data_IF_871567791933
#
_entry.id   IF_871567791933
#
_cell.length_a   1.000
_cell.length_b   1.000
_cell.length_c   1.000
_cell.angle_alpha   90.00
_cell.angle_beta   90.00
_cell.angle_gamma   90.00
#
_symmetry.space_group_name_H-M   'P 1'
#
loop_
_entity.id
_entity.type
_entity.pdbx_description
1 polymer ?
#
# COMPACT_ATOMS: atom_id res chain seq x y z
N UNK A 1 -11.97 38.96 -30.00
CA UNK A 1 -11.95 38.09 -31.11
C UNK A 1 -10.97 36.99 -30.79
N UNK A 2 -11.84 35.75 -31.13
CA UNK A 2 -11.15 34.74 -30.86
C UNK A 2 -10.09 34.00 -31.75
N UNK A 3 -8.84 33.49 -31.89
CA UNK A 3 -7.58 33.68 -32.83
C UNK A 3 -8.27 32.71 -33.71
N UNK A 4 -8.84 31.92 -33.29
CA UNK A 4 -9.72 30.66 -34.69
C UNK A 4 -10.57 31.72 -35.55
N UNK A 5 -11.50 32.90 -35.34
CA UNK A 5 -11.79 33.40 -36.01
C UNK A 5 -10.81 34.51 -36.37
N UNK A 6 -10.25 35.03 -36.25
CA UNK A 6 -9.07 35.71 -36.77
C UNK A 6 -8.26 35.26 -38.03
N UNK A 7 -7.95 33.72 -38.07
CA UNK A 7 -7.13 33.27 -38.72
C UNK A 7 -8.55 33.16 -39.92
N UNK A 8 -9.51 32.58 -39.86
CA UNK A 8 -10.84 32.46 -40.62
C UNK A 8 -10.90 33.51 -41.33
N UNK A 9 -11.19 34.46 -40.29
CA UNK A 9 -11.12 36.24 -41.31
C UNK A 9 -9.97 36.27 -42.54
N UNK A 10 -8.67 36.56 -42.14
CA UNK A 10 -8.10 36.25 -42.81
C UNK A 10 -7.89 35.36 -43.70
N UNK A 11 -7.93 34.61 -43.78
CA UNK A 11 -8.16 33.26 -44.92
C UNK A 11 -8.86 33.27 -46.00
N UNK A 12 -9.87 34.20 -45.18
CA UNK A 12 -11.01 34.40 -46.39
C UNK A 12 -10.97 36.00 -46.58
N UNK A 13 -10.58 36.81 -46.43
CA UNK A 13 -10.19 37.75 -47.14
C UNK A 13 -8.90 37.79 -48.15
N UNK A 14 -8.06 37.31 -48.08
CA UNK A 14 -6.77 36.50 -48.73
C UNK A 14 -7.06 35.68 -49.63
N UNK A 15 -8.31 34.79 -49.85
CA UNK A 15 -8.95 33.88 -51.22
C UNK A 15 -9.78 34.91 -51.84
N UNK A 16 -10.49 36.06 -51.04
CA UNK A 16 -11.30 37.05 -51.51
C UNK A 16 -10.37 37.46 -52.99
N UNK A 17 -9.27 38.41 -51.71
CA UNK A 17 -8.62 39.36 -52.72
C UNK A 17 -7.38 38.13 -54.03
N UNK A 18 -7.17 37.32 -53.73
CA UNK A 18 -6.81 36.54 -54.84
C UNK A 18 -7.30 36.47 -55.82
N UNK A 19 -8.99 36.17 -55.62
CA UNK A 19 -10.09 35.55 -57.04
C UNK A 19 -10.00 37.14 -57.75
N UNK A 20 -9.88 38.51 -57.09
CA UNK A 20 -9.81 39.32 -57.63
C UNK A 20 -8.35 39.90 -58.35
N UNK A 21 -7.33 39.39 -57.65
CA UNK A 21 -5.94 39.76 -58.11
C UNK A 21 -5.58 38.72 -59.77
N UNK A 22 -6.14 37.43 -59.58
CA UNK A 22 -5.49 36.43 -60.39
C UNK A 22 -4.39 35.76 -59.40
N UNK A 23 -4.13 36.07 -58.70
CA UNK A 23 -2.93 35.90 -58.02
C UNK A 23 -2.79 34.14 -57.38
N UNK A 24 -2.35 33.19 -57.95
CA UNK A 24 -2.08 31.96 -57.38
C UNK A 24 -1.70 32.23 -55.73
N UNK A 25 -0.71 32.73 -55.92
CA UNK A 25 0.24 33.10 -54.31
C UNK A 25 -0.84 33.10 -53.26
N UNK A 26 -2.06 33.75 -53.25
CA UNK A 26 -2.68 34.42 -52.12
C UNK A 26 -3.95 33.72 -52.29
N UNK A 27 -4.07 32.66 -52.69
CA UNK A 27 -5.03 31.40 -53.09
C UNK A 27 -4.69 30.30 -51.76
N UNK A 28 -2.86 30.33 -52.23
CA UNK A 28 -2.16 29.21 -51.09
C UNK A 28 -2.48 29.57 -49.61
N UNK A 29 -2.51 31.21 -49.79
CA UNK A 29 -1.90 31.79 -48.92
C UNK A 29 -2.93 32.07 -47.80
N UNK A 30 -4.39 32.24 -48.75
CA UNK A 30 -5.61 32.52 -48.16
C UNK A 30 -6.24 31.02 -47.29
N UNK A 31 -5.65 29.73 -48.34
CA UNK A 31 -6.16 28.27 -48.11
C UNK A 31 -5.19 28.08 -46.58
N UNK A 32 -4.14 28.34 -46.78
CA UNK A 32 -3.60 27.79 -45.28
C UNK A 32 -4.10 28.38 -44.06
N UNK A 33 -4.25 29.75 -44.16
CA UNK A 33 -4.46 30.85 -43.06
C UNK A 33 -6.09 29.82 -42.55
N UNK A 34 -6.85 29.38 -43.74
CA UNK A 34 -8.51 29.03 -43.74
C UNK A 34 -8.37 27.92 -43.41
N UNK A 35 -7.62 26.68 -43.15
CA UNK A 35 -7.51 25.62 -43.11
C UNK A 35 -7.04 25.11 -41.59
N UNK A 36 -5.74 26.48 -41.12
CA UNK A 36 -5.21 26.28 -40.12
C UNK A 36 -5.72 25.79 -39.47
N UNK A 37 -6.61 26.36 -38.25
CA UNK A 37 -7.14 26.15 -37.47
C UNK A 37 -8.43 24.77 -37.07
N UNK A 38 -8.64 24.41 -38.02
CA UNK A 38 -9.15 22.71 -38.38
C UNK A 38 -8.07 21.83 -38.32
N UNK A 39 -6.81 22.03 -39.01
CA UNK A 39 -5.56 21.58 -38.35
C UNK A 39 -5.32 21.57 -36.94
N UNK A 40 -5.18 22.34 -36.61
CA UNK A 40 -4.77 22.41 -35.08
C UNK A 40 -5.70 21.42 -34.20
N UNK A 41 -7.06 21.93 -34.65
CA UNK A 41 -8.12 20.88 -33.54
C UNK A 41 -7.78 19.64 -33.92
N UNK A 42 -8.10 18.84 -35.35
CA UNK A 42 -7.28 17.58 -35.41
C UNK A 42 -6.18 17.10 -34.68
N UNK A 43 -5.03 17.94 -34.83
CA UNK A 43 -3.87 17.18 -34.41
C UNK A 43 -4.06 17.50 -32.75
N UNK A 44 -4.60 18.71 -31.97
CA UNK A 44 -4.35 18.66 -30.14
C UNK A 44 -5.70 17.01 -30.00
N UNK A 45 -6.23 16.72 -31.05
CA UNK A 45 -7.03 15.60 -30.53
C UNK A 45 -6.34 14.45 -30.69
N UNK A 46 -5.56 14.38 -32.00
CA UNK A 46 -4.53 12.98 -32.36
C UNK A 46 -3.56 12.96 -31.21
N UNK A 47 -3.16 14.00 -30.52
CA UNK A 47 -2.18 14.46 -29.90
C UNK A 47 -2.60 12.92 -28.29
N UNK A 48 -3.44 13.10 -27.82
CA UNK A 48 -3.69 12.11 -26.46
C UNK A 48 -3.23 10.61 -27.68
N UNK A 49 -3.54 10.07 -28.64
CA UNK A 49 -3.08 8.55 -29.20
C UNK A 49 -1.95 8.82 -29.67
N UNK A 50 -1.20 9.71 -29.27
CA UNK A 50 0.55 9.66 -29.84
C UNK A 50 1.28 9.86 -28.56
N UNK A 51 0.70 10.14 -27.86
CA UNK A 51 2.02 10.65 -26.56
C UNK A 51 1.67 9.63 -25.66
N UNK A 52 2.86 8.67 -25.23
CA UNK A 52 2.77 7.43 -24.08
C UNK A 52 4.00 8.03 -22.99
N UNK A 53 2.87 7.93 -21.93
CA UNK A 53 3.82 8.06 -20.12
C UNK A 53 4.02 6.79 -19.66
N UNK A 54 5.01 6.63 -19.24
CA UNK A 54 5.50 5.51 -18.33
C UNK A 54 5.99 5.87 -16.92
N UNK A 55 5.85 4.91 -16.27
CA UNK A 55 6.39 4.93 -15.18
C UNK A 55 7.29 4.27 -14.41
N UNK A 56 8.64 4.19 -14.29
CA UNK A 56 9.02 3.28 -13.65
C UNK A 56 10.14 3.32 -12.15
N UNK A 57 10.00 2.70 -11.12
CA UNK A 57 10.84 3.23 -9.73
C UNK A 57 11.68 1.98 -9.80
N UNK A 58 12.48 2.34 -8.70
CA UNK A 58 13.28 1.40 -8.28
C UNK A 58 13.03 0.73 -7.22
N UNK A 59 11.76 0.91 -6.26
CA UNK A 59 11.32 0.45 -5.21
C UNK A 59 9.84 0.51 -5.48
N UNK A 60 8.91 -0.46 -5.23
CA UNK A 60 7.70 -0.24 -5.20
C UNK A 60 7.08 -0.48 -3.86
N UNK A 61 7.97 -0.41 -2.72
CA UNK A 61 7.54 -1.47 -1.09
C UNK A 61 8.64 -0.63 -0.15
N UNK A 62 8.06 0.54 0.82
CA UNK A 62 9.49 0.89 1.32
C UNK A 62 9.27 1.30 2.38
N UNK A 63 10.05 1.46 3.39
CA UNK A 63 10.00 2.38 4.96
C UNK A 63 9.28 3.45 4.64
N UNK A 64 9.20 4.70 5.82
CA UNK A 64 8.81 6.13 6.07
C UNK A 64 10.56 6.61 6.44
N UNK A 65 10.55 7.28 5.52
CA UNK A 65 11.82 8.48 5.46
C UNK A 65 12.82 7.84 4.51
N UNK A 66 12.26 6.36 3.38
CA UNK A 66 13.53 6.13 2.60
C UNK A 66 13.17 6.72 1.56
N UNK A 67 14.15 7.29 0.77
CA UNK A 67 14.02 7.77 -0.33
C UNK A 67 13.80 7.07 -1.71
N UNK A 68 12.96 7.55 -2.57
CA UNK A 68 12.81 6.32 -3.88
C UNK A 68 12.97 7.17 -4.91
N UNK A 69 13.41 6.78 -6.24
CA UNK A 69 13.35 7.61 -7.38
C UNK A 69 12.36 6.88 -8.23
N UNK A 70 11.70 8.19 -8.66
CA UNK A 70 10.59 7.43 -9.72
C UNK A 70 10.97 8.14 -10.90
N UNK A 71 11.31 7.60 -12.02
CA UNK A 71 11.60 8.09 -13.17
C UNK A 71 10.12 8.19 -14.07
N UNK A 72 9.69 9.38 -14.73
CA UNK A 72 8.74 9.48 -15.50
C UNK A 72 9.12 9.59 -17.17
N UNK A 73 8.77 8.70 -17.78
CA UNK A 73 9.03 8.92 -19.33
C UNK A 73 7.62 8.90 -20.11
N UNK A 74 8.08 10.16 -20.60
CA UNK A 74 7.00 10.51 -21.68
C UNK A 74 7.43 10.36 -23.35
N UNK A 75 6.84 9.41 -24.37
CA UNK A 75 7.25 9.37 -25.77
C UNK A 75 6.12 10.16 -26.42
N UNK A 76 6.94 10.69 -27.64
CA UNK A 76 6.07 11.21 -28.58
C UNK A 76 6.06 10.04 -29.33
N UNK A 77 5.20 9.69 -30.19
CA UNK A 77 5.08 8.79 -31.41
C UNK A 77 5.01 9.87 -32.16
N UNK A 78 4.69 10.98 -32.08
CA UNK A 78 3.63 11.89 -33.33
C UNK A 78 5.07 12.56 -34.50
N UNK A 79 4.66 13.24 -35.37
CA UNK A 79 5.85 13.33 -36.33
C UNK A 79 5.56 14.86 -36.05
N UNK A 80 5.19 15.34 -35.11
CA UNK A 80 4.82 17.31 -34.54
C UNK A 80 5.74 17.11 -32.98
N UNK A 81 6.92 17.88 -33.22
CA UNK A 81 7.58 18.05 -31.71
C UNK A 81 6.06 18.56 -30.65
N UNK A 82 6.57 18.48 -29.63
CA UNK A 82 5.43 18.87 -28.28
C UNK A 82 6.32 19.61 -27.58
N UNK A 83 6.51 21.05 -27.43
CA UNK A 83 7.75 21.71 -26.77
C UNK A 83 6.49 22.05 -25.32
N UNK A 84 7.22 22.32 -24.53
CA UNK A 84 6.71 22.74 -23.38
C UNK A 84 5.76 21.72 -22.73
N UNK A 85 5.71 20.45 -22.69
CA UNK A 85 4.57 20.06 -22.35
C UNK A 85 4.66 19.72 -20.88
N UNK A 86 4.30 19.91 -20.19
CA UNK A 86 3.50 20.12 -18.80
C UNK A 86 2.85 19.09 -18.17
N UNK A 87 3.27 18.11 -17.61
CA UNK A 87 2.86 16.84 -16.77
C UNK A 87 2.50 17.20 -15.02
N UNK A 88 1.32 17.60 -14.65
CA UNK A 88 0.74 17.80 -13.38
C UNK A 88 0.13 16.62 -12.70
N UNK A 89 0.81 16.36 -11.51
CA UNK A 89 -0.45 15.40 -10.62
C UNK A 89 -0.17 15.71 -9.05
N UNK A 90 -1.01 15.11 -8.39
CA UNK A 90 -0.76 15.77 -6.84
C UNK A 90 -0.45 14.10 -6.15
N UNK A 91 0.51 14.49 -4.92
CA UNK A 91 0.95 13.38 -3.86
C UNK A 91 -0.35 13.70 -2.61
N UNK A 92 -0.14 12.84 -1.26
CA UNK A 92 -0.11 13.12 -0.24
C UNK A 92 0.90 14.42 0.09
N UNK A 93 0.56 15.60 1.14
CA UNK A 93 1.22 16.24 1.55
C UNK A 93 2.68 15.47 2.37
N UNK A 94 2.12 14.49 2.88
CA UNK A 94 3.18 13.45 3.64
C UNK A 94 4.14 12.93 2.70
N UNK A 95 4.41 13.39 1.21
CA UNK A 95 5.45 12.59 0.41
C UNK A 95 6.24 14.12 0.13
N UNK A 96 7.46 14.06 0.82
CA UNK A 96 8.56 15.33 0.19
C UNK A 96 8.75 14.79 -1.49
N UNK A 97 9.19 15.81 -2.39
CA UNK A 97 9.18 15.58 -3.44
C UNK A 97 10.61 16.17 -3.89
N UNK A 98 11.47 15.43 -4.80
CA UNK A 98 12.69 16.40 -5.03
C UNK A 98 13.04 16.68 -6.48
N UNK A 99 13.62 17.10 -7.05
CA UNK A 99 13.64 17.04 -8.65
C UNK A 99 12.26 17.85 -9.15
N UNK A 100 11.13 18.50 -8.64
CA UNK A 100 10.02 18.71 -9.92
C UNK A 100 10.29 20.21 -10.41
N UNK A 101 9.92 20.82 -11.34
CA UNK A 101 10.10 21.70 -11.81
C UNK A 101 9.41 23.16 -11.15
N UNK A 102 8.37 23.01 -10.59
CA UNK A 102 7.62 23.62 -10.05
C UNK A 102 6.93 22.35 -8.57
N UNK A 103 6.85 22.76 -7.49
CA UNK A 103 6.31 21.79 -6.54
C UNK A 103 5.66 22.56 -5.39
N UNK A 104 4.18 22.78 -5.14
CA UNK A 104 3.35 23.65 -4.41
C UNK A 104 2.30 22.58 -3.32
N UNK A 105 2.64 22.89 -2.22
CA UNK A 105 1.25 22.12 -1.24
C UNK A 105 0.71 23.24 -0.48
N UNK A 106 -0.08 22.12 -1.09
CA UNK A 106 -1.81 22.82 -0.72
C UNK A 106 -3.04 22.39 -0.31
N UNK A 107 -3.66 22.20 0.81
CA UNK A 107 -4.97 21.39 1.07
C UNK A 107 -4.62 19.86 1.32
N UNK A 108 -3.59 19.67 1.84
CA UNK A 108 -3.26 18.26 2.67
C UNK A 108 -2.73 17.65 1.43
N UNK A 109 -2.66 18.31 -0.04
CA UNK A 109 -1.92 17.91 -1.24
C UNK A 109 -0.80 18.15 -1.69
N UNK A 110 0.58 17.73 -2.04
CA UNK A 110 1.36 18.17 -2.86
C UNK A 110 1.06 17.75 -4.57
N UNK A 111 0.98 19.20 -5.13
CA UNK A 111 1.35 18.83 -6.26
C UNK A 111 2.49 19.32 -7.22
N UNK A 112 2.44 18.60 -7.96
CA UNK A 112 4.35 18.26 -8.86
C UNK A 112 3.82 18.98 -10.27
N UNK A 113 4.45 19.44 -10.60
CA UNK A 113 4.49 20.42 -12.29
C UNK A 113 6.15 20.15 -12.33
N UNK A 114 5.86 18.97 -14.26
CA UNK A 114 7.24 18.83 -14.23
C UNK A 114 7.06 19.21 -16.25
N UNK A 115 8.36 19.72 -16.64
CA UNK A 115 8.21 20.24 -17.92
C UNK A 115 8.79 19.56 -19.01
N UNK A 116 8.64 18.84 -19.83
CA UNK A 116 9.17 18.17 -21.05
C UNK A 116 8.86 18.91 -22.59
N UNK A 117 10.20 18.60 -23.01
CA UNK A 117 10.46 18.97 -24.39
C UNK A 117 10.40 17.90 -25.39
N UNK A 118 9.84 17.48 -26.05
CA UNK A 118 9.54 16.46 -26.75
C UNK A 118 9.67 16.27 -28.08
N UNK A 119 10.95 16.40 -28.38
CA UNK A 119 11.21 16.19 -30.00
C UNK A 119 10.69 15.19 -30.95
N UNK A 120 10.82 15.39 -32.33
CA UNK A 120 9.70 14.04 -32.79
C UNK A 120 10.16 12.71 -32.77
N UNK A 121 9.41 12.07 -32.65
CA UNK A 121 9.25 10.52 -32.34
C UNK A 121 10.65 10.28 -31.27
N UNK A 122 11.02 10.78 -30.58
CA UNK A 122 11.31 11.08 -29.38
C UNK A 122 11.01 10.91 -28.21
N UNK A 123 11.64 10.24 -27.04
CA UNK A 123 11.07 10.50 -25.63
C UNK A 123 11.81 11.71 -24.13
N UNK A 124 11.56 11.60 -23.69
CA UNK A 124 12.32 12.92 -22.50
C UNK A 124 11.87 11.95 -21.00
N UNK A 125 12.99 11.99 -20.68
CA UNK A 125 12.58 11.03 -19.16
C UNK A 125 12.98 12.26 -18.00
N UNK A 126 12.38 12.11 -16.90
CA UNK A 126 12.84 12.95 -15.48
C UNK A 126 12.61 11.80 -14.71
N UNK A 127 13.79 12.36 -13.24
CA UNK A 127 13.83 11.52 -12.22
C UNK A 127 13.34 12.16 -11.11
N UNK A 128 12.69 12.00 -10.27
CA UNK A 128 11.92 12.38 -8.89
C UNK A 128 12.33 11.65 -7.82
N UNK A 129 12.55 12.25 -6.88
CA UNK A 129 12.73 11.72 -5.46
C UNK A 129 11.58 11.33 -4.55
N UNK A 130 10.88 10.90 -4.34
CA UNK A 130 9.63 11.07 -3.63
C UNK A 130 10.34 10.39 -2.28
N UNK A 131 9.97 10.54 -0.89
CA UNK A 131 10.41 10.45 0.48
C UNK A 131 9.13 10.18 1.48
N UNK A 132 8.56 9.46 1.39
CA UNK A 132 7.32 9.16 1.76
C UNK A 132 7.38 9.81 3.67
N UNK A 133 6.40 9.81 4.14
CA UNK A 133 6.98 10.05 6.08
C UNK A 133 5.92 9.50 6.94
N UNK A 134 4.66 8.73 6.26
CA UNK A 134 3.74 8.00 6.71
C UNK A 134 3.31 6.68 6.43
N UNK A 135 3.30 5.83 6.68
CA UNK A 135 2.97 4.81 6.27
C UNK A 135 1.30 4.91 5.62
N UNK A 136 1.14 3.76 4.47
CA UNK A 136 -0.01 3.97 3.20
C UNK A 136 0.56 3.40 1.77
N UNK A 137 -0.39 3.74 1.41
CA UNK A 137 -0.89 3.66 -0.61
C UNK A 137 -0.59 4.71 -0.43
N UNK A 138 0.56 5.11 -1.41
CA UNK A 138 0.65 6.64 -1.58
C UNK A 138 0.15 6.31 -3.16
N UNK A 139 -0.70 7.02 -4.10
CA UNK A 139 -1.06 7.36 -5.10
C UNK A 139 -0.73 8.42 -5.80
N UNK A 140 -0.66 8.15 -7.01
CA UNK A 140 -0.29 9.86 -7.72
C UNK A 140 -1.49 9.38 -7.99
N UNK A 141 -2.48 11.28 -7.83
CA UNK A 141 -3.55 11.28 -8.43
C UNK A 141 -3.70 12.71 -9.13
N UNK A 142 -4.96 13.15 -9.95
CA UNK A 142 -5.10 13.86 -10.95
C UNK A 142 -3.98 14.02 -12.19
N UNK A 143 -3.27 12.99 -12.47
CA UNK A 143 -2.37 12.92 -13.52
C UNK A 143 -2.99 14.01 -14.93
N UNK A 144 -2.62 14.97 -15.03
CA UNK A 144 -3.25 15.71 -16.00
C UNK A 144 -1.86 16.17 -16.79
N UNK A 145 -1.74 16.19 -18.37
CA UNK A 145 -0.60 16.85 -19.17
C UNK A 145 -1.08 18.06 -19.84
N UNK A 146 -0.38 19.46 -20.08
CA UNK A 146 -1.27 20.57 -20.36
C UNK A 146 0.04 20.92 -21.63
N UNK A 147 -0.58 20.41 -23.04
CA UNK A 147 0.52 21.15 -23.83
C UNK A 147 -0.45 22.24 -24.41
N UNK A 148 0.83 22.85 -25.08
CA UNK A 148 0.63 24.00 -26.07
C UNK A 148 0.87 23.51 -27.08
N UNK A 149 0.09 23.80 -28.11
CA UNK A 149 -0.02 23.46 -29.74
C UNK A 149 0.88 24.03 -30.26
N UNK A 150 1.57 24.09 -31.60
CA UNK A 150 2.44 24.71 -32.13
C UNK A 150 1.04 25.99 -32.75
N UNK A 151 1.09 26.96 -32.71
CA UNK A 151 -0.04 28.70 -33.40
C UNK A 151 -1.23 28.24 -32.05
N UNK A 152 -1.38 27.60 -31.05
CA UNK A 152 -2.62 27.61 -30.42
C UNK A 152 -2.77 28.36 -29.20
N UNK A 153 -3.92 29.54 -28.69
CA UNK A 153 -3.36 29.93 -27.33
C UNK A 153 -3.82 29.34 -26.14
N UNK A 154 -5.03 28.45 -26.35
CA UNK A 154 -5.20 27.11 -25.62
C UNK A 154 -4.80 25.89 -25.25
N UNK A 155 -4.40 25.44 -23.88
CA UNK A 155 -3.81 24.62 -23.44
C UNK A 155 -5.14 23.48 -23.68
N UNK A 156 -4.29 22.33 -23.90
CA UNK A 156 -5.14 20.91 -24.29
C UNK A 156 -4.62 20.12 -23.37
N UNK A 157 -5.78 19.79 -22.31
CA UNK A 157 -5.32 18.72 -21.11
C UNK A 157 -5.58 17.41 -22.00
N UNK A 158 -4.42 16.58 -21.92
CA UNK A 158 -4.28 15.44 -22.30
C UNK A 158 -4.59 14.13 -21.02
N UNK A 159 -6.27 13.51 -21.22
CA UNK A 159 -6.28 12.70 -19.90
C UNK A 159 -5.35 11.42 -20.29
N UNK A 160 -4.10 11.36 -18.94
CA UNK A 160 -3.27 10.11 -18.92
C UNK A 160 -3.57 9.18 -18.14
N UNK A 161 -4.82 8.21 -18.34
CA UNK A 161 -4.70 6.75 -17.68
C UNK A 161 -3.55 6.22 -17.43
N UNK A 162 -3.12 6.71 -15.85
CA UNK A 162 -2.11 5.82 -15.30
C UNK A 162 -2.08 5.45 -13.54
N UNK A 163 -2.02 4.62 -12.86
CA UNK A 163 -2.01 4.23 -11.73
C UNK A 163 -0.22 3.99 -11.17
N UNK A 164 0.35 4.83 -10.52
CA UNK A 164 1.32 4.38 -9.70
C UNK A 164 0.92 4.18 -8.42
N UNK A 165 1.45 3.18 -7.96
CA UNK A 165 1.51 2.98 -6.41
C UNK A 165 2.27 2.67 -5.57
N UNK A 166 2.71 3.05 -4.60
CA UNK A 166 3.67 2.76 -3.77
C UNK A 166 3.41 2.16 -2.24
N UNK A 167 3.49 1.23 -1.70
CA UNK A 167 3.20 0.77 -0.60
C UNK A 167 4.37 1.16 0.60
N UNK A 168 3.83 1.82 1.44
CA UNK A 168 4.99 2.59 2.38
C UNK A 168 4.44 1.52 3.89
N UNK A 169 5.88 0.76 4.27
CA UNK A 169 5.41 -0.33 5.20
C UNK A 169 4.96 0.85 6.50
N UNK A 170 4.62 0.32 8.12
CA UNK A 170 4.31 1.07 9.01
C UNK A 170 5.94 0.39 9.66
N UNK A 171 6.59 1.80 10.31
CA UNK A 171 7.79 1.45 10.99
C UNK A 171 7.74 0.99 12.18
N UNK A 172 9.09 -0.19 12.58
CA UNK A 172 8.26 -0.88 14.05
C UNK A 172 8.82 -0.55 15.03
N UNK A 173 8.15 -0.13 16.15
CA UNK A 173 8.88 0.57 17.63
C UNK A 173 9.89 -0.22 17.90
N UNK A 174 10.26 -0.17 18.80
CA UNK A 174 11.07 -0.91 20.11
C UNK A 174 10.44 -1.56 21.43
N UNK A 175 10.92 -2.80 21.03
CA UNK A 175 9.95 -3.73 21.62
C UNK A 175 10.15 -3.91 23.20
N UNK A 176 10.36 -3.79 24.28
CA UNK A 176 10.48 -4.55 25.86
C UNK A 176 11.37 -5.91 25.54
N UNK A 177 12.65 -5.84 26.18
CA UNK A 177 13.23 -7.47 26.11
C UNK A 177 12.12 -9.09 26.61
N UNK A 178 11.17 -8.27 27.71
CA UNK A 178 10.39 -8.99 28.42
C UNK A 178 9.84 -9.90 27.51
N UNK A 179 8.98 -9.27 26.22
CA UNK A 179 8.18 -10.01 25.64
C UNK A 179 8.22 -11.30 25.35
N UNK A 180 9.50 -11.57 25.51
CA UNK A 180 9.51 -13.27 25.13
C UNK A 180 9.74 -14.17 26.24
N UNK A 181 10.09 -13.64 27.71
CA UNK A 181 9.77 -13.91 28.70
C UNK A 181 8.90 -14.80 29.37
N UNK A 182 8.05 -13.33 29.25
CA UNK A 182 6.48 -13.23 29.69
C UNK A 182 5.29 -14.42 28.74
N UNK A 183 5.88 -14.71 27.41
CA UNK A 183 5.17 -14.89 26.34
C UNK A 183 5.88 -16.84 26.15
N UNK A 184 6.40 -16.84 26.69
CA UNK A 184 6.70 -18.19 26.53
C UNK A 184 5.83 -19.17 27.63
N UNK A 185 5.53 -20.22 26.55
CA UNK A 185 4.96 -21.44 27.13
C UNK A 185 5.72 -22.30 28.50
N UNK A 186 4.88 -22.47 29.45
CA UNK A 186 6.08 -23.01 30.63
C UNK A 186 5.72 -24.70 29.89
N UNK A 187 7.16 -25.09 29.98
CA UNK A 187 7.58 -26.51 29.51
C UNK A 187 7.97 -26.57 28.12
N UNK A 188 8.32 -25.17 27.50
CA UNK A 188 9.03 -25.26 26.11
C UNK A 188 10.46 -26.22 26.11
N UNK A 189 10.49 -27.00 26.61
CA UNK A 189 11.41 -28.17 25.79
C UNK A 189 11.01 -28.17 24.41
N UNK A 190 11.36 -27.59 23.38
CA UNK A 190 10.95 -27.58 22.05
C UNK A 190 10.70 -28.91 21.31
N UNK A 191 9.22 -29.26 21.98
CA UNK A 191 8.32 -30.15 21.21
C UNK A 191 8.49 -30.11 19.77
N UNK A 192 9.09 -31.16 19.42
CA UNK A 192 9.67 -31.05 17.51
C UNK A 192 7.73 -32.02 17.44
N UNK A 193 7.23 -31.38 17.95
CA UNK A 193 5.75 -31.66 17.53
C UNK A 193 5.28 -31.58 16.31
N UNK A 194 5.55 -32.43 15.70
CA UNK A 194 5.39 -32.78 14.07
C UNK A 194 4.12 -31.90 13.66
N UNK A 195 4.94 -31.10 12.76
CA UNK A 195 4.74 -29.87 12.13
C UNK A 195 3.67 -30.64 10.86
N UNK A 196 2.31 -30.79 11.52
CA UNK A 196 1.42 -31.19 10.29
C UNK A 196 1.48 -30.37 9.31
N UNK A 197 1.39 -31.43 8.30
CA UNK A 197 1.54 -30.63 7.10
C UNK A 197 0.27 -30.23 6.39
N UNK A 198 0.08 -28.64 5.87
CA UNK A 198 -0.57 -28.76 5.32
C UNK A 198 -0.99 -28.72 3.71
N UNK A 199 -1.96 -30.33 3.34
CA UNK A 199 -2.28 -30.86 2.46
C UNK A 199 -2.55 -29.85 1.61
N UNK A 200 -3.18 -28.50 1.64
CA UNK A 200 -4.01 -27.52 0.58
C UNK A 200 -3.03 -26.81 -0.33
N UNK A 201 -1.54 -26.23 0.81
CA UNK A 201 -0.41 -25.56 -0.11
C UNK A 201 0.91 -26.13 -0.60
N UNK A 202 0.67 -26.70 -1.66
CA UNK A 202 1.52 -27.09 -2.48
C UNK A 202 3.29 -26.10 -2.56
N UNK A 203 3.99 -26.07 -1.67
CA UNK A 203 5.17 -25.28 -1.76
C UNK A 203 6.15 -25.64 -3.16
N UNK A 204 6.29 -26.78 -3.71
CA UNK A 204 6.84 -27.26 -4.26
C UNK A 204 7.24 -29.05 -4.58
N UNK A 205 8.24 -29.19 -5.48
CA UNK A 205 8.25 -31.20 -5.64
C UNK A 205 10.07 -31.13 -5.44
N UNK A 206 10.62 -32.09 -4.49
CA UNK A 206 11.51 -32.79 -4.27
C UNK A 206 11.52 -34.04 -4.54
N UNK A 207 13.18 -34.64 -5.00
CA UNK A 207 13.25 -36.24 -5.22
C UNK A 207 12.89 -36.66 -3.58
N UNK A 208 11.82 -38.10 -4.15
CA UNK A 208 11.41 -38.96 -3.32
C UNK A 208 12.38 -39.42 -2.66
N UNK A 209 12.20 -39.99 -1.24
CA UNK A 209 13.28 -40.33 -0.50
C UNK A 209 12.66 -41.75 0.20
N UNK A 210 13.38 -42.91 0.55
CA UNK A 210 12.85 -43.81 1.63
C UNK A 210 12.30 -43.21 2.78
N UNK A 211 10.65 -43.73 2.70
CA UNK A 211 9.88 -43.17 4.23
C UNK A 211 8.83 -42.18 3.64
N UNK A 212 9.22 -41.54 2.60
CA UNK A 212 7.89 -40.95 1.80
C UNK A 212 7.19 -41.17 1.58
N UNK A 213 5.77 -41.11 2.30
CA UNK A 213 4.06 -41.26 2.01
C UNK A 213 4.21 -41.71 0.21
N UNK A 214 3.26 -42.61 0.17
CA UNK A 214 2.98 -42.65 -1.29
C UNK A 214 2.18 -41.80 -1.64
N UNK A 215 0.80 -41.39 -1.28
CA UNK A 215 -0.08 -40.42 -1.70
C UNK A 215 0.50 -38.93 -1.57
N UNK A 216 2.11 -38.57 -1.34
CA UNK A 216 2.30 -37.41 -1.28
C UNK A 216 2.84 -37.28 -3.45
N UNK A 217 3.25 -38.43 -3.41
CA UNK A 217 3.86 -38.48 -4.85
C UNK A 217 3.65 -37.47 -6.08
N UNK A 218 4.27 -36.54 -6.51
CA UNK A 218 3.81 -35.97 -7.55
C UNK A 218 3.30 -36.09 -8.91
N UNK A 219 2.76 -37.26 -9.59
CA UNK A 219 2.71 -37.75 -10.51
C UNK A 219 2.88 -36.98 -11.91
N UNK A 220 2.26 -35.80 -12.00
CA UNK A 220 2.71 -34.93 -13.26
C UNK A 220 4.31 -34.69 -13.56
N UNK A 221 4.72 -34.33 -11.95
CA UNK A 221 6.66 -33.78 -11.69
C UNK A 221 6.99 -34.95 -11.94
N UNK A 222 7.07 -36.36 -12.02
CA UNK A 222 7.70 -37.61 -11.83
C UNK A 222 7.57 -38.16 -13.49
N UNK A 223 6.63 -37.71 -13.99
CA UNK A 223 5.90 -38.15 -15.52
C UNK A 223 7.13 -36.94 -16.60
N UNK A 224 7.41 -35.35 -15.76
CA UNK A 224 8.21 -34.31 -16.73
C UNK A 224 10.20 -35.09 -16.38
N UNK A 225 10.27 -35.07 -15.16
CA UNK A 225 11.31 -35.61 -14.95
C UNK A 225 12.21 -36.57 -14.80
N UNK A 226 11.30 -38.25 -14.92
CA UNK A 226 11.68 -39.02 -15.20
C UNK A 226 11.97 -39.98 -13.86
N UNK A 227 11.65 -38.93 -12.80
CA UNK A 227 12.68 -39.29 -11.23
C UNK A 227 11.29 -38.93 -10.46
N UNK A 228 10.79 -40.17 -9.10
CA UNK A 228 10.37 -40.24 -8.33
C UNK A 228 9.61 -38.67 -7.96
N UNK A 229 9.03 -37.94 -7.96
CA UNK A 229 8.99 -36.38 -6.84
C UNK A 229 7.58 -36.49 -6.32
N UNK A 230 8.67 -36.22 -4.68
CA UNK A 230 7.18 -35.74 -3.67
C UNK A 230 6.80 -34.46 -3.50
N UNK A 231 5.50 -34.39 -3.30
CA UNK A 231 5.28 -33.28 -3.23
C UNK A 231 5.40 -32.27 -1.39
N UNK A 232 6.07 -31.35 -1.89
CA UNK A 232 6.81 -30.54 -0.51
C UNK A 232 5.13 -29.18 -0.12
N UNK A 233 4.58 -29.59 0.83
CA UNK A 233 3.79 -29.34 1.73
C UNK A 233 3.95 -28.21 2.44
N UNK A 234 3.49 -27.03 2.26
CA UNK A 234 3.99 -26.31 3.25
C UNK A 234 3.60 -26.45 4.87
N UNK A 235 4.36 -26.25 5.60
CA UNK A 235 3.93 -26.43 7.40
C UNK A 235 3.31 -25.56 7.77
N UNK A 236 1.65 -25.94 7.91
CA UNK A 236 0.73 -24.71 8.63
C UNK A 236 2.22 -24.86 10.43
N UNK A 237 2.24 -23.99 10.54
CA UNK A 237 2.88 -24.06 12.20
C UNK A 237 1.68 -23.74 12.81
N UNK A 238 1.65 -24.30 13.66
CA UNK A 238 0.32 -23.92 14.83
C UNK A 238 0.84 -22.75 15.20
N UNK A 239 -0.43 -22.00 15.88
CA UNK A 239 -0.13 -20.40 16.26
C UNK A 239 0.56 -20.68 17.76
N UNK A 240 1.90 -20.21 17.56
CA UNK A 240 2.61 -20.34 19.16
C UNK A 240 1.62 -18.94 20.18
N UNK A 241 1.38 -17.49 18.87
CA UNK A 241 1.24 -16.66 19.60
C UNK A 241 0.14 -16.30 18.88
N UNK A 242 -1.00 -15.26 19.86
CA UNK A 242 -2.40 -14.90 18.82
C UNK A 242 -1.61 -13.29 19.33
N UNK A 243 -1.78 -12.88 18.63
CA UNK A 243 -1.39 -11.14 18.45
C UNK A 243 -3.10 -10.40 18.24
N UNK A 244 -3.35 -9.23 19.17
CA UNK A 244 -4.61 -8.48 19.46
C UNK A 244 -4.22 -6.81 19.01
N UNK A 245 -4.56 -6.80 18.00
CA UNK A 245 -4.45 -5.10 17.90
C UNK A 245 -5.61 -4.66 18.12
N UNK A 246 -5.92 -3.84 19.51
CA UNK A 246 -6.65 -2.80 19.84
C UNK A 246 -6.98 -1.60 18.99
N UNK A 247 -7.72 -1.20 18.04
CA UNK A 247 -7.63 -0.22 17.08
C UNK A 247 -8.44 0.69 17.95
N UNK A 248 -8.90 1.90 18.00
CA UNK A 248 -9.28 2.78 18.56
C UNK A 248 -10.17 3.38 17.66
N UNK A 249 -11.42 3.17 17.48
CA UNK A 249 -12.43 4.29 16.88
C UNK A 249 -12.35 5.58 16.65
N UNK A 250 -12.28 6.52 16.07
CA UNK A 250 -11.94 7.70 15.24
C UNK A 250 -13.38 8.76 15.07
N UNK A 251 -14.39 8.56 15.61
CA UNK A 251 -15.42 8.82 15.60
C UNK A 251 -15.94 10.26 15.68
N UNK A 252 -14.84 11.22 16.38
CA UNK A 252 -14.89 12.15 17.24
C UNK A 252 -14.21 13.19 16.33
N UNK A 253 -14.35 14.20 15.67
CA UNK A 253 -13.53 15.33 15.00
C UNK A 253 -12.59 15.50 16.19
N UNK A 254 -13.09 16.15 17.56
CA UNK A 254 -11.46 16.41 17.89
C UNK A 254 -10.51 15.19 18.85
N UNK A 255 -11.25 14.20 18.91
CA UNK A 255 -10.46 12.84 19.37
C UNK A 255 -9.78 12.49 18.10
N UNK A 256 -10.35 12.90 16.81
CA UNK A 256 -9.77 11.84 15.87
C UNK A 256 -8.30 12.22 15.77
N UNK A 257 -7.61 13.14 15.91
CA UNK A 257 -6.33 12.86 15.65
C UNK A 257 -5.47 12.36 16.77
N UNK A 258 -5.87 12.28 17.90
CA UNK A 258 -5.36 11.73 19.30
C UNK A 258 -5.41 10.59 19.15
N UNK A 259 -6.85 9.53 18.33
CA UNK A 259 -6.60 8.50 18.52
C UNK A 259 -5.60 8.05 17.11
N UNK A 260 -5.51 8.48 16.06
CA UNK A 260 -4.85 8.02 14.73
C UNK A 260 -3.85 8.18 15.22
N UNK A 261 -2.95 8.75 15.84
CA UNK A 261 -1.29 9.04 16.71
C UNK A 261 -1.33 7.48 17.23
N UNK A 262 -2.19 7.20 18.46
CA UNK A 262 -2.62 5.67 18.95
C UNK A 262 -2.42 4.90 18.15
N UNK A 263 -3.61 5.15 17.02
CA UNK A 263 -3.56 4.00 16.07
C UNK A 263 -2.19 3.36 15.37
N UNK A 264 -1.27 4.64 15.03
CA UNK A 264 -0.38 4.45 14.36
C UNK A 264 0.39 3.69 15.28
N UNK A 265 0.62 3.94 16.89
CA UNK A 265 1.48 3.47 17.43
C UNK A 265 1.54 1.80 17.56
N UNK A 266 -0.13 1.60 17.80
CA UNK A 266 -0.58 0.47 17.85
C UNK A 266 -0.04 -0.53 16.86
N UNK A 267 -0.62 0.40 14.91
CA UNK A 267 0.08 -0.41 14.08
C UNK A 267 2.03 -0.87 14.15
N UNK A 268 2.22 0.20 14.35
CA UNK A 268 3.85 0.33 14.64
C UNK A 268 4.40 -0.85 15.44
N UNK A 269 3.94 -0.79 16.98
CA UNK A 269 4.05 -2.51 17.46
C UNK A 269 3.46 -3.47 16.90
N UNK A 270 2.37 -3.80 16.28
CA UNK A 270 2.25 -4.93 15.34
C UNK A 270 3.54 -5.20 14.60
N UNK A 271 3.76 -4.15 13.94
CA UNK A 271 4.71 -4.53 12.30
C UNK A 271 6.33 -4.83 13.71
N UNK A 272 6.94 -4.58 14.44
CA UNK A 272 7.64 -4.91 15.45
C UNK A 272 7.38 -6.66 15.50
N UNK A 273 6.59 -6.53 16.77
CA UNK A 273 5.98 -8.25 16.77
C UNK A 273 5.84 -8.85 16.15
N UNK A 274 5.28 -8.85 14.60
CA UNK A 274 5.67 -10.00 13.37
C UNK A 274 7.22 -9.72 13.10
N UNK A 275 7.90 -8.75 13.04
CA UNK A 275 9.44 -8.65 12.87
C UNK A 275 10.27 -9.51 13.96
N UNK A 276 9.57 -9.80 15.26
CA UNK A 276 10.23 -10.56 15.74
C UNK A 276 10.25 -11.99 16.49
N UNK A 277 8.81 -12.31 15.76
CA UNK A 277 8.35 -13.60 15.41
C UNK A 277 8.95 -14.30 14.29
N UNK A 278 8.96 -13.27 13.10
CA UNK A 278 9.93 -13.75 11.87
C UNK A 278 11.62 -14.11 12.77
N UNK A 279 11.82 -12.99 13.33
CA UNK A 279 13.55 -13.46 13.89
C UNK A 279 13.43 -14.63 14.70
N UNK A 280 12.77 -15.18 15.23
CA UNK A 280 12.28 -16.11 16.47
C UNK A 280 12.18 -17.29 15.68
N UNK A 281 11.79 -17.36 14.87
CA UNK A 281 10.87 -17.79 13.99
C UNK A 281 9.27 -18.83 14.64
N UNK A 282 8.68 -18.15 15.37
CA UNK A 282 7.48 -17.93 16.11
C UNK A 282 6.58 -18.14 15.01
N UNK A 283 5.70 -19.23 14.76
CA UNK A 283 3.90 -18.65 14.61
C UNK A 283 3.36 -18.20 14.86
N UNK A 284 2.64 -17.46 14.17
CA UNK A 284 1.65 -16.39 14.95
C UNK A 284 0.36 -15.74 14.05
N UNK A 285 -0.94 -15.79 14.73
CA UNK A 285 -2.27 -15.47 13.91
C UNK A 285 -2.18 -13.87 14.79
N UNK A 286 -2.70 -12.42 13.65
CA UNK A 286 -3.22 -11.09 13.84
C UNK A 286 -4.44 -11.28 13.94
N UNK A 287 -5.07 -10.89 14.76
CA UNK A 287 -6.62 -9.98 15.01
C UNK A 287 -6.31 -8.50 15.10
N UNK A 288 -7.54 -7.83 14.52
CA UNK A 288 -8.04 -6.52 14.33
C UNK A 288 -9.06 -6.19 15.12
N UNK A 289 -9.61 -5.15 16.06
CA UNK A 289 -10.74 -4.90 16.13
C UNK A 289 -11.13 -4.17 15.54
N UNK A 290 -11.17 -4.16 13.98
CA UNK A 290 -11.79 -3.67 12.44
C UNK A 290 -12.49 -4.48 12.24
N UNK A 291 -13.92 -4.28 11.11
CA UNK A 291 -14.33 -5.33 11.05
C UNK A 291 -13.94 -5.22 9.35
N UNK A 292 -14.20 -6.35 9.20
CA UNK A 292 -13.43 -6.48 7.81
C UNK A 292 -14.45 -7.72 6.80
N UNK A 293 -14.90 -7.43 5.19
CA UNK A 293 -15.95 -7.58 4.63
C UNK A 293 -16.24 -8.99 4.84
N UNK A 294 -17.12 -9.26 4.83
CA UNK A 294 -18.00 -10.30 5.03
C UNK A 294 -17.73 -11.08 6.41
N UNK A 295 -17.00 -10.50 7.43
CA UNK A 295 -15.99 -11.07 8.92
C UNK A 295 -16.77 -9.62 10.05
N UNK A 296 -16.82 -10.28 11.23
CA UNK A 296 -16.90 -9.42 12.38
C UNK A 296 -15.37 -8.34 12.94
N UNK A 297 -14.48 -9.41 12.51
CA UNK A 297 -13.35 -8.32 13.11
C UNK A 297 -12.02 -8.79 11.79
N UNK A 298 -11.28 -8.47 11.96
CA UNK A 298 -9.96 -8.79 10.61
C UNK A 298 -8.82 -9.69 11.75
N UNK A 299 -9.11 -10.79 10.58
CA UNK A 299 -8.10 -11.51 11.27
C UNK A 299 -7.31 -12.33 10.06
N UNK A 300 -5.95 -12.49 10.16
CA UNK A 300 -4.68 -12.72 9.69
C UNK A 300 -4.63 -14.22 10.06
N UNK A 301 -4.86 -15.48 9.11
CA UNK A 301 -4.37 -17.05 9.53
C UNK A 301 -3.08 -16.92 9.90
N UNK A 302 -3.22 -18.08 10.96
CA UNK A 302 -1.50 -18.18 11.71
C UNK A 302 -0.87 -18.85 10.43
N UNK A 303 0.94 -18.03 10.47
CA UNK A 303 1.84 -18.48 9.95
C UNK A 303 3.08 -17.99 10.51
N UNK A 304 4.33 -18.25 9.78
CA UNK A 304 5.33 -18.16 9.95
C UNK A 304 6.37 -17.38 8.76
N UNK A 305 7.55 -17.00 9.34
CA UNK A 305 8.83 -16.76 8.35
C UNK A 305 8.47 -15.32 7.42
N UNK A 306 8.95 -15.40 6.87
CA UNK A 306 9.46 -14.16 5.55
C UNK A 306 8.14 -13.75 4.96
N UNK A 307 7.61 -14.79 4.06
CA UNK A 307 6.47 -14.29 3.64
C UNK A 307 5.23 -13.73 4.52
N UNK A 308 5.26 -14.85 5.17
CA UNK A 308 3.82 -14.27 6.32
C UNK A 308 4.13 -12.60 7.06
N UNK A 309 5.48 -12.63 7.15
CA UNK A 309 5.75 -10.96 8.01
C UNK A 309 5.50 -10.14 6.60
N UNK A 310 6.05 -10.75 5.49
CA UNK A 310 5.60 -9.34 4.47
C UNK A 310 4.35 -9.46 3.75
N UNK A 311 2.88 -10.52 3.86
CA UNK A 311 1.88 -10.39 4.38
C UNK A 311 1.32 -9.25 5.34
N UNK A 312 1.63 -10.04 6.61
CA UNK A 312 0.88 -8.71 7.63
C UNK A 312 1.53 -7.44 8.03
N UNK A 313 2.87 -7.00 7.84
CA UNK A 313 2.96 -5.60 6.88
C UNK A 313 2.78 -5.18 5.54
N UNK A 314 1.89 -5.59 4.94
CA UNK A 314 1.39 -5.32 3.79
C UNK A 314 -0.04 -5.22 4.21
N UNK A 315 -0.91 -5.78 4.67
CA UNK A 315 -1.99 -5.35 5.39
C UNK A 315 -2.09 -4.49 6.62
N UNK A 316 -1.15 -4.27 7.20
CA UNK A 316 -0.75 -3.01 9.16
C UNK A 316 -0.47 -1.86 7.36
N UNK A 317 -0.12 -1.85 6.48
CA UNK A 317 -0.31 -0.69 5.62
C UNK A 317 -0.97 -0.32 5.32
N UNK A 318 -2.07 -1.03 5.05
CA UNK A 318 -3.42 -0.90 3.82
C UNK A 318 -4.12 -0.44 4.69
N UNK A 319 -4.37 -0.64 5.69
CA UNK A 319 -5.11 -0.10 7.01
C UNK A 319 -5.52 1.32 7.35
N UNK A 320 -5.88 2.08 6.22
CA UNK A 320 -6.34 3.44 6.26
C UNK A 320 -7.94 3.81 6.88
N UNK A 321 -8.76 3.44 6.26
CA UNK A 321 -10.02 3.91 6.45
C UNK A 321 -10.75 2.35 7.21
N UNK A 322 -11.24 2.44 8.22
CA UNK A 322 -11.42 1.11 9.11
C UNK A 322 -13.04 1.64 9.76
N UNK A 323 -13.86 0.75 10.00
CA UNK A 323 -14.70 0.82 11.32
C UNK A 323 -14.39 -0.33 12.68
N UNK A 324 -14.26 -0.08 13.46
CA UNK A 324 -13.94 -0.73 14.63
C UNK A 324 -15.01 -1.40 15.40
N UNK A 325 -14.76 -2.40 16.04
CA UNK A 325 -15.51 -3.54 16.59
C UNK A 325 -14.69 -3.47 17.80
N UNK A 326 -15.82 -3.85 19.07
CA UNK A 326 -15.51 -3.88 20.70
C UNK A 326 -14.50 -4.93 21.10
N UNK A 327 -13.67 -4.66 21.47
CA UNK A 327 -12.85 -5.64 22.32
C UNK A 327 -12.92 -6.71 22.98
N UNK A 328 -14.28 -6.60 23.75
CA UNK A 328 -14.98 -7.57 24.69
C UNK A 328 -15.60 -8.85 23.55
N UNK A 329 -16.21 -9.01 22.46
CA UNK A 329 -16.84 -9.31 20.98
C UNK A 329 -15.52 -10.55 20.55
N UNK A 330 -14.47 -9.54 20.41
CA UNK A 330 -13.20 -10.27 19.77
C UNK A 330 -12.66 -11.10 20.96
N UNK A 331 -12.51 -10.91 21.94
CA UNK A 331 -11.89 -11.49 23.22
C UNK A 331 -12.89 -13.12 23.69
N UNK A 332 -14.05 -13.03 23.71
CA UNK A 332 -15.18 -13.98 23.52
C UNK A 332 -14.83 -14.91 22.21
N UNK A 333 -14.60 -14.63 21.02
CA UNK A 333 -14.33 -15.75 20.41
C UNK A 333 -13.34 -16.01 20.52
N UNK A 334 -11.88 -15.89 21.34
CA UNK A 334 -10.88 -16.64 21.04
C UNK A 334 -10.98 -17.64 22.96
N UNK A 335 -12.26 -17.36 23.57
CA UNK A 335 -12.74 -18.29 24.43
C UNK A 335 -13.28 -19.69 24.09
N UNK A 336 -13.17 -19.60 22.89
CA UNK A 336 -14.37 -20.54 22.37
C UNK A 336 -12.88 -21.75 21.72
N UNK A 337 -12.14 -21.32 21.67
CA UNK A 337 -10.72 -22.05 21.29
C UNK A 337 -10.29 -23.17 22.18
N UNK A 338 -10.03 -24.33 22.22
CA UNK A 338 -9.62 -25.12 22.77
C UNK A 338 -7.93 -24.87 23.18
N UNK A 339 -7.31 -24.74 22.64
CA UNK A 339 -5.69 -24.25 22.61
C UNK A 339 -5.26 -23.57 23.81
N UNK A 340 -4.44 -24.10 25.02
CA UNK A 340 -4.21 -23.08 25.80
C UNK A 340 -2.65 -21.96 25.35
N UNK A 341 -3.17 -20.88 24.24
CA UNK A 341 -1.95 -19.89 23.85
C UNK A 341 -1.33 -18.91 24.23
N UNK A 342 -0.43 -18.20 23.95
CA UNK A 342 -0.23 -16.91 24.59
C UNK A 342 -0.99 -16.09 23.40
N UNK A 343 -1.61 -14.99 24.09
CA UNK A 343 -2.06 -14.33 23.81
C UNK A 343 -1.33 -12.53 24.18
N UNK A 344 -0.71 -12.04 23.37
CA UNK A 344 -0.37 -10.69 22.90
C UNK A 344 -1.43 -9.51 23.00
N UNK A 345 -2.25 -8.61 23.73
CA UNK A 345 -2.87 -7.43 23.62
C UNK A 345 -2.03 -6.22 23.02
N UNK A 346 -2.17 -5.52 22.51
CA UNK A 346 -1.66 -4.26 21.94
C UNK A 346 -2.44 -3.46 22.09
N UNK A 347 -2.49 -2.23 22.96
CA UNK A 347 -3.53 -1.37 23.36
C UNK A 347 -2.65 -0.12 23.33
N UNK A 348 -3.71 1.24 23.55
CA UNK A 348 -3.36 2.50 23.73
C UNK A 348 -3.62 3.46 24.67
N UNK A 349 -5.05 2.19 25.53
CA UNK A 349 -5.88 2.65 26.37
C UNK A 349 -6.01 1.12 27.34
N UNK A 350 -5.39 1.01 28.28
CA UNK A 350 -4.92 -0.08 29.18
C UNK A 350 -6.43 0.23 30.07
N UNK A 351 -6.63 1.18 30.74
CA UNK A 351 -7.67 1.72 31.50
C UNK A 351 -9.30 1.03 31.28
N UNK A 352 -9.38 1.01 29.80
CA UNK A 352 -10.55 0.15 29.18
C UNK A 352 -10.84 -1.10 28.72
N UNK A 353 -9.68 -1.70 29.65
CA UNK A 353 -9.40 -3.19 29.26
C UNK A 353 -11.04 -4.27 29.91
N UNK A 354 -11.61 -4.86 29.15
CA UNK A 354 -12.46 -5.75 29.67
C UNK A 354 -12.39 -6.92 30.74
N UNK A 355 -11.83 -6.51 31.82
CA UNK A 355 -10.96 -7.48 33.33
C UNK A 355 -11.96 -8.64 33.30
N UNK A 356 -12.86 -8.66 32.95
CA UNK A 356 -13.55 -9.90 33.43
C UNK A 356 -13.88 -11.11 32.01
N UNK A 357 -13.50 -10.31 30.96
CA UNK A 357 -13.35 -11.62 29.82
C UNK A 357 -11.69 -12.09 29.97
N UNK A 358 -11.18 -10.86 30.51
CA UNK A 358 -9.75 -11.37 30.34
C UNK A 358 -9.22 -12.39 31.64
N UNK A 359 -10.27 -12.19 32.66
CA UNK A 359 -10.11 -13.03 34.18
C UNK A 359 -10.26 -15.06 34.04
N UNK A 360 -11.73 -15.07 32.65
CA UNK A 360 -11.72 -16.04 31.82
C UNK A 360 -11.31 -16.73 30.80
N UNK A 361 -10.24 -15.85 30.10
CA UNK A 361 -9.46 -16.50 29.84
C UNK A 361 -7.98 -17.19 30.27
N UNK A 362 -7.53 -16.24 31.50
CA UNK A 362 -6.78 -16.69 32.50
C UNK A 362 -7.11 -17.80 32.78
N UNK A 363 -8.35 -18.06 33.69
CA UNK A 363 -9.15 -19.09 34.13
C UNK A 363 -8.85 -20.21 33.36
N UNK A 364 -9.30 -20.28 31.65
CA UNK A 364 -9.05 -21.39 30.39
C UNK A 364 -7.17 -21.91 30.38
N UNK A 365 -6.39 -21.00 30.82
CA UNK A 365 -5.04 -21.20 30.97
C UNK A 365 -5.20 -20.90 29.52
N UNK A 366 -4.79 -19.24 29.41
CA UNK A 366 -4.54 -18.73 28.26
C UNK A 366 -3.20 -17.81 28.92
N UNK A 367 -2.49 -17.40 28.49
CA UNK A 367 -1.67 -16.74 29.07
C UNK A 367 -1.22 -15.40 27.91
N UNK A 368 -1.64 -14.24 28.72
CA UNK A 368 -1.67 -13.26 28.21
C UNK A 368 -0.61 -11.87 29.17
N UNK A 369 -0.44 -11.26 27.68
CA UNK A 369 0.70 -10.45 28.21
C UNK A 369 -0.15 -8.91 27.35
N UNK A 370 0.02 -8.05 28.05
CA UNK A 370 -0.86 -6.65 27.56
C UNK A 370 0.15 -6.05 27.58
N UNK A 371 0.51 -5.22 26.01
CA UNK A 371 1.68 -4.10 25.45
C UNK A 371 1.24 -2.91 25.32
N UNK A 372 0.95 -1.83 26.76
CA UNK A 372 0.96 -0.22 26.65
C UNK A 372 1.60 0.58 25.48
N UNK A 373 0.66 0.97 24.71
CA UNK A 373 1.54 1.93 23.36
C UNK A 373 0.98 3.39 23.75
N UNK A 374 0.27 4.13 24.77
CA UNK A 374 -0.03 5.02 24.75
C UNK A 374 0.92 6.04 25.08
N UNK A 375 2.46 5.43 25.64
CA UNK A 375 3.16 6.65 25.38
C UNK A 375 4.46 5.91 24.28
N UNK A 376 5.01 6.86 23.82
CA UNK A 376 6.19 6.41 22.75
C UNK A 376 7.21 5.38 23.11
N UNK A 377 7.21 4.99 24.64
CA UNK A 377 8.13 3.68 24.60
C UNK A 377 6.79 2.28 25.31
N UNK A 378 6.36 1.50 23.98
CA UNK A 378 6.20 0.20 24.47
C UNK A 378 6.15 -0.28 26.23
N UNK A 379 5.80 -0.34 26.81
CA UNK A 379 4.98 -0.50 28.34
C UNK A 379 4.27 -1.89 27.98
N UNK A 380 4.82 -3.07 29.44
CA UNK A 380 3.92 -3.99 29.56
C UNK A 380 2.81 -3.19 30.64
N UNK A 381 1.86 -3.36 30.47
CA UNK A 381 0.26 -2.83 31.57
C UNK A 381 0.41 -4.14 32.44
N UNK A 382 1.15 -4.39 33.38
CA UNK A 382 1.29 -5.04 34.80
C UNK A 382 0.16 -5.49 36.20
N UNK A 383 -0.23 -3.70 36.19
CA UNK A 383 -0.92 -3.71 36.78
C UNK A 383 -2.14 -3.98 36.61
N UNK A 384 -2.83 -4.19 35.50
CA UNK A 384 -3.93 -4.22 34.98
C UNK A 384 -3.87 -5.59 35.10
N UNK A 385 -3.24 -6.10 34.33
CA UNK A 385 -3.02 -7.51 34.85
C UNK A 385 -3.13 -8.74 36.07
N UNK A 386 -2.28 -7.63 37.10
CA UNK A 386 -1.91 -8.05 38.55
C UNK A 386 -3.57 -7.83 39.37
N UNK A 387 -3.85 -7.08 38.80
CA UNK A 387 -5.78 -6.76 39.40
C UNK A 387 -6.82 -7.97 38.96
N UNK A 388 -6.77 -8.17 37.79
CA UNK A 388 -7.59 -9.29 36.98
C UNK A 388 -6.83 -10.74 37.68
N UNK A 389 -5.85 -10.81 37.95
CA UNK A 389 -5.30 -12.37 38.66
C UNK A 389 -5.63 -12.18 39.97
N UNK A 390 -5.49 -10.87 41.21
CA UNK A 390 -5.69 -11.29 42.34
C UNK A 390 -7.67 -11.32 42.15
N UNK A 391 -8.50 -10.51 41.32
CA UNK A 391 -10.14 -11.11 41.23
C UNK A 391 -10.18 -12.45 41.31
N UNK A 392 -9.48 -13.01 39.90
CA UNK A 392 -9.85 -14.44 39.59
C UNK A 392 -9.12 -15.10 41.11
N UNK A 393 -8.21 -14.95 41.79
CA UNK A 393 -8.18 -15.77 43.08
C UNK A 393 -8.95 -15.45 44.10
N UNK A 394 -9.86 -14.39 44.98
CA UNK A 394 -10.65 -14.05 45.22
C UNK A 394 -11.88 -14.56 45.12
N UNK A 395 -12.09 -14.96 43.65
CA UNK A 395 -13.38 -15.62 43.37
C UNK A 395 -13.23 -17.50 42.84
N UNK A 396 -12.11 -17.93 43.35
CA UNK A 396 -12.23 -19.44 43.89
C UNK A 396 -12.25 -19.87 45.46
#
# INVERSE_FOLDING_TARGET
MDTKQTFHVIGFLLLLFGLFSGSWFLWLLGGFFFFMPAAQEWWAKSIVKWVKLEWTSDQTRVMPGTPVNVTIRLHNRSWLPLPATWLRFSLPEHVTVDGGNEVKTSNQRTIVRLRFDLPIRQSAARTLTLTPHKRGTVWLTEIQSETMPLFADEVTFLPMPLSFSMLVYPLPLPLPPLVLEETQPDGSKLSRQRQQEDVTFLRGTRPYMPGDRFKHIHWKATAKTGTLETRLFEHTAHPNWRIIGHILPSYEPLAQRHNDEANERIISCLAALSMLCRKKSIGFELFLTVKQRGREHFHLPAGSGKSHHLHVMTQLAQLNHYVTTPLPSLLRRLEESPAKEAVILVTARPDELPVGTMEQLLRRGHKIAVLDVSQEQVVFARQELAQARKRSVMAR
#
